data_IF_250740566801
#
_entry.id   IF_250740566801
#
_cell.length_a   1.000
_cell.length_b   1.000
_cell.length_c   1.000
_cell.angle_alpha   90.00
_cell.angle_beta   90.00
_cell.angle_gamma   90.00
#
_symmetry.space_group_name_H-M   'P 1'
#
loop_
_entity.id
_entity.type
_entity.pdbx_description
1 polymer ?
#
# COMPACT_ATOMS: atom_id res chain seq x y z
N UNK A 1 -2.05 15.16 11.01
CA UNK A 1 -1.75 14.12 11.33
C UNK A 1 -0.16 13.95 11.74
N UNK A 2 0.76 13.60 12.73
CA UNK A 2 1.99 13.78 12.58
C UNK A 2 2.54 12.39 12.34
N UNK A 3 1.86 11.24 11.89
CA UNK A 3 2.00 10.22 11.59
C UNK A 3 1.63 9.82 9.46
N UNK A 4 0.88 10.72 9.46
CA UNK A 4 0.23 11.23 7.92
C UNK A 4 -0.92 10.90 7.25
N UNK A 5 -1.03 10.20 6.02
CA UNK A 5 -2.23 10.07 5.12
C UNK A 5 -3.46 9.19 5.83
N UNK A 6 -4.88 9.54 6.27
CA UNK A 6 -5.48 9.21 6.84
C UNK A 6 -7.29 9.59 6.16
N UNK A 7 -7.99 8.03 5.93
CA UNK A 7 -9.67 8.24 5.69
C UNK A 7 -10.19 8.03 6.77
N UNK A 8 -11.45 8.34 7.01
CA UNK A 8 -12.37 9.23 8.10
C UNK A 8 -13.94 8.78 7.37
N UNK A 9 -14.53 7.78 8.04
CA UNK A 9 -15.98 7.79 7.44
C UNK A 9 -16.43 6.79 5.99
N UNK A 10 -15.31 5.92 5.79
CA UNK A 10 -15.67 5.30 4.01
C UNK A 10 -16.67 4.64 4.18
N UNK A 11 -16.96 5.23 3.04
CA UNK A 11 -18.83 4.40 2.69
C UNK A 11 -18.30 4.09 1.33
N UNK A 12 -19.09 2.82 1.07
CA UNK A 12 -19.22 2.46 -0.28
C UNK A 12 -20.97 2.33 -0.23
N UNK A 13 -21.63 2.73 -1.46
CA UNK A 13 -22.98 3.02 -1.55
C UNK A 13 -24.52 3.32 -0.96
N UNK A 14 -23.01 4.33 0.25
CA UNK A 14 -24.16 5.05 1.27
C UNK A 14 -23.78 4.72 2.91
N UNK A 15 -23.35 2.76 2.90
CA UNK A 15 -23.44 2.08 3.62
C UNK A 15 -21.58 2.79 4.24
N UNK A 16 -21.29 2.46 5.72
CA UNK A 16 -20.07 2.64 6.20
C UNK A 16 -19.42 0.95 6.12
N UNK A 17 -17.89 1.53 5.40
CA UNK A 17 -16.73 0.15 5.72
C UNK A 17 -16.16 0.42 6.72
N UNK A 18 -15.71 1.06 7.01
CA UNK A 18 -14.33 1.58 7.94
C UNK A 18 -15.05 2.60 8.37
N UNK A 19 -14.70 3.15 9.84
CA UNK A 19 -14.39 4.30 10.70
C UNK A 19 -13.28 4.85 10.33
N UNK A 20 -12.07 4.01 10.16
CA UNK A 20 -10.80 5.07 10.03
C UNK A 20 -9.55 3.70 9.47
N UNK A 21 -9.48 4.76 8.48
CA UNK A 21 -7.85 3.49 7.99
C UNK A 21 -6.68 4.50 8.08
N UNK A 22 -5.52 4.28 8.72
CA UNK A 22 -4.70 5.54 9.01
C UNK A 22 -3.54 4.96 9.08
N UNK A 23 -2.04 5.57 8.76
CA UNK A 23 -0.97 5.19 8.40
C UNK A 23 -0.81 5.57 9.80
N UNK A 24 -0.14 4.74 10.61
CA UNK A 24 0.79 4.99 12.09
C UNK A 24 2.06 5.05 12.26
N UNK A 25 2.57 4.40 11.51
CA UNK A 25 4.38 4.23 11.14
C UNK A 25 4.37 3.75 9.85
N UNK A 26 6.08 4.52 10.01
CA UNK A 26 7.03 3.96 9.01
C UNK A 26 8.40 4.09 9.70
N UNK A 27 8.81 2.31 9.69
CA UNK A 27 10.35 2.26 10.23
C UNK A 27 11.31 1.64 9.19
N UNK A 28 12.75 1.99 9.70
CA UNK A 28 14.02 1.32 8.75
C UNK A 28 14.27 1.28 9.68
N UNK A 29 14.80 -0.26 9.99
CA UNK A 29 15.76 -0.87 11.09
C UNK A 29 16.94 -1.20 9.73
N UNK A 30 17.89 -0.35 10.25
CA UNK A 30 19.34 -0.68 9.58
C UNK A 30 20.39 -1.71 10.02
N UNK A 31 21.39 -2.17 9.17
CA UNK A 31 22.36 -3.14 10.32
C UNK A 31 23.52 -2.34 9.30
N UNK A 32 24.84 -2.30 9.79
CA UNK A 32 25.81 -1.82 9.18
C UNK A 32 27.16 -2.08 10.18
N UNK A 33 28.50 -2.03 9.42
CA UNK A 33 29.60 -2.25 10.11
C UNK A 33 30.05 -0.95 11.27
N UNK A 34 29.44 0.38 10.52
CA UNK A 34 30.07 1.60 11.25
C UNK A 34 29.24 1.89 12.39
N UNK A 35 29.70 2.62 13.12
CA UNK A 35 28.48 2.82 14.65
C UNK A 35 27.39 3.16 14.12
N UNK A 36 26.87 4.32 12.92
CA UNK A 36 25.92 5.37 12.58
C UNK A 36 24.70 3.90 12.16
N UNK A 37 25.45 3.18 10.84
CA UNK A 37 24.18 2.23 10.31
C UNK A 37 24.12 1.26 11.40
N UNK A 38 24.45 0.59 12.59
CA UNK A 38 23.89 -0.58 13.55
C UNK A 38 23.10 0.33 14.37
N UNK A 39 23.33 1.30 14.72
CA UNK A 39 22.52 2.06 15.80
C UNK A 39 21.13 2.68 15.30
N UNK A 40 21.07 2.57 13.71
CA UNK A 40 19.76 3.44 12.92
C UNK A 40 18.52 2.52 12.73
N UNK A 41 17.77 3.15 13.45
CA UNK A 41 16.20 2.74 13.61
C UNK A 41 15.61 3.90 13.29
N UNK A 42 15.52 4.07 12.05
CA UNK A 42 14.39 5.05 12.34
C UNK A 42 12.66 5.15 12.25
N UNK A 43 12.10 5.86 12.94
CA UNK A 43 10.99 5.78 13.44
C UNK A 43 10.10 6.74 13.16
N UNK A 44 9.68 7.31 11.60
CA UNK A 44 9.40 8.45 11.10
C UNK A 44 8.34 9.74 11.33
N UNK A 45 7.46 8.67 12.17
CA UNK A 45 6.44 9.74 12.82
C UNK A 45 6.61 10.97 14.16
N UNK A 46 8.05 10.17 14.77
CA UNK A 46 8.71 10.99 15.34
C UNK A 46 10.00 12.02 14.87
N UNK A 47 10.04 11.77 13.26
CA UNK A 47 10.16 13.11 12.80
C UNK A 47 8.98 14.04 11.72
N UNK A 48 7.89 13.31 12.48
CA UNK A 48 6.50 14.37 12.34
C UNK A 48 6.77 14.43 10.24
N UNK A 49 6.68 12.64 9.85
CA UNK A 49 6.46 12.36 8.55
C UNK A 49 5.41 12.94 7.86
N UNK A 50 4.30 12.82 8.37
CA UNK A 50 2.69 13.70 8.31
C UNK A 50 2.73 15.02 7.72
N UNK A 51 4.04 15.88 8.62
CA UNK A 51 4.38 17.46 8.06
C UNK A 51 5.14 17.58 6.97
N UNK A 52 5.83 16.05 6.20
CA UNK A 52 6.99 15.94 5.33
C UNK A 52 6.47 16.02 4.15
N UNK A 53 5.26 16.36 3.84
CA UNK A 53 4.00 16.49 2.73
C UNK A 53 4.96 17.23 2.15
N UNK A 54 5.55 17.61 1.04
CA UNK A 54 5.99 18.48 -0.08
C UNK A 54 5.26 19.00 -1.20
N UNK A 55 5.28 19.60 -2.41
CA UNK A 55 4.72 19.75 -3.35
C UNK A 55 4.81 18.58 -4.26
N UNK A 56 3.84 18.38 -4.83
CA UNK A 56 3.60 16.90 -6.11
C UNK A 56 3.94 17.72 -7.31
N UNK A 57 5.10 17.26 -7.99
CA UNK A 57 5.38 17.88 -9.29
C UNK A 57 3.52 17.09 -10.21
N UNK A 58 2.83 18.04 -10.55
CA UNK A 58 2.19 17.44 -11.94
C UNK A 58 2.86 17.13 -13.39
N UNK A 59 2.59 15.55 -13.39
CA UNK A 59 2.74 15.40 -14.92
C UNK A 59 3.66 14.15 -14.45
N UNK A 60 3.75 14.31 -13.05
CA UNK A 60 5.29 13.26 -12.63
C UNK A 60 4.69 12.57 -11.42
N UNK A 61 4.23 13.21 -10.21
CA UNK A 61 3.92 12.60 -8.99
C UNK A 61 2.38 12.06 -8.96
N UNK A 62 1.59 12.62 -9.83
CA UNK A 62 0.28 12.83 -10.57
C UNK A 62 -0.23 13.13 -11.65
N UNK A 63 -1.08 12.62 -12.38
CA UNK A 63 -1.03 12.68 -13.69
C UNK A 63 -1.72 14.81 -13.91
N UNK A 64 -1.26 15.50 -14.74
CA UNK A 64 -1.84 16.93 -15.07
C UNK A 64 -3.27 16.93 -15.10
N UNK A 65 -4.08 16.12 -14.81
CA UNK A 65 -5.46 16.68 -14.85
C UNK A 65 -5.61 15.95 -13.17
N UNK A 66 -5.01 15.69 -12.37
CA UNK A 66 -4.76 15.50 -10.97
C UNK A 66 -5.94 17.12 -10.10
N UNK A 67 -6.29 16.68 -9.12
CA UNK A 67 -7.01 17.86 -8.86
C UNK A 67 -5.89 18.07 -7.32
N UNK A 68 -5.33 18.74 -7.61
CA UNK A 68 -4.31 19.42 -6.40
C UNK A 68 -4.43 19.98 -5.16
N UNK A 69 -4.09 19.60 -4.03
CA UNK A 69 -4.75 20.17 -2.74
C UNK A 69 -3.25 20.68 -1.68
N UNK A 70 -3.68 21.79 -1.76
CA UNK A 70 -2.86 22.30 -0.61
C UNK A 70 -3.09 22.36 0.93
N UNK A 71 -1.77 22.00 1.91
CA UNK A 71 -2.36 21.31 3.01
C UNK A 71 -1.21 22.45 3.94
N UNK A 72 -2.09 22.46 5.62
CA UNK A 72 -1.38 23.62 6.41
C UNK A 72 -1.02 22.49 7.49
N UNK A 73 0.55 23.26 7.87
CA UNK A 73 1.31 22.27 9.14
C UNK A 73 1.63 23.41 10.15
N UNK A 74 1.56 23.09 10.92
CA UNK A 74 2.66 23.59 12.29
C UNK A 74 3.36 22.60 12.73
N UNK A 75 4.78 22.40 12.59
CA UNK A 75 5.38 21.61 13.26
C UNK A 75 7.06 22.12 12.72
N UNK A 76 7.60 22.67 13.87
CA UNK A 76 9.13 23.49 14.09
C UNK A 76 9.36 24.73 13.63
N UNK A 77 7.94 25.55 13.54
CA UNK A 77 8.13 26.54 12.88
C UNK A 77 7.38 28.08 14.09
N UNK A 78 7.49 29.33 13.54
CA UNK A 78 6.75 30.32 14.66
C UNK A 78 5.73 30.64 13.96
N UNK A 79 5.24 30.09 12.65
CA UNK A 79 3.71 29.84 12.30
C UNK A 79 3.46 28.65 11.47
N UNK A 80 2.09 28.58 10.90
CA UNK A 80 1.64 27.60 9.48
C UNK A 80 2.00 27.89 8.55
N UNK A 81 2.90 27.36 8.17
CA UNK A 81 3.57 26.78 6.72
C UNK A 81 2.53 26.12 6.07
N UNK A 82 2.21 26.92 4.67
CA UNK A 82 1.25 26.41 3.37
C UNK A 82 2.42 25.16 2.50
N UNK A 83 2.19 24.04 2.34
CA UNK A 83 2.72 23.41 1.36
C UNK A 83 1.66 22.80 0.53
N UNK A 84 1.90 23.80 -0.96
CA UNK A 84 1.11 23.77 -2.01
C UNK A 84 1.33 22.44 -2.73
N UNK A 85 0.17 21.88 -3.10
CA UNK A 85 0.18 20.82 -4.26
C UNK A 85 0.66 19.01 -2.95
N UNK A 86 0.31 19.44 -1.97
CA UNK A 86 0.76 18.64 -1.03
C UNK A 86 -0.17 17.35 -1.25
N UNK A 87 -1.35 17.59 -1.74
CA UNK A 87 -2.21 16.08 -1.56
C UNK A 87 -2.76 16.69 -3.19
N UNK A 88 -2.88 15.52 -3.73
CA UNK A 88 -3.63 15.28 -4.84
C UNK A 88 -4.58 13.77 -5.14
N UNK A 89 -5.58 14.01 -6.12
CA UNK A 89 -6.81 13.32 -6.17
C UNK A 89 -7.08 12.85 -8.01
N UNK A 90 -7.04 11.97 -8.06
CA UNK A 90 -7.12 11.68 -9.81
C UNK A 90 -8.14 10.42 -10.19
N UNK A 91 -8.33 10.08 -11.26
CA UNK A 91 -8.81 8.96 -11.55
C UNK A 91 -7.90 8.49 -12.58
N UNK A 92 -8.08 7.13 -12.66
CA UNK A 92 -6.59 6.56 -13.67
C UNK A 92 -7.58 5.32 -14.06
N UNK A 93 -7.01 4.86 -15.21
CA UNK A 93 -7.47 3.32 -15.87
C UNK A 93 -6.05 2.27 -15.24
N UNK A 94 -6.59 1.21 -15.16
CA UNK A 94 -5.29 0.36 -14.39
C UNK A 94 -4.54 -0.39 -15.53
N UNK A 95 -4.66 -0.31 -16.99
CA UNK A 95 -4.89 -0.90 -18.07
C UNK A 95 -4.92 -2.38 -17.77
N UNK A 96 -6.24 -3.19 -17.28
CA UNK A 96 -6.27 -3.76 -16.85
C UNK A 96 -8.09 -3.82 -16.97
N UNK A 97 -9.12 -4.35 -17.65
CA UNK A 97 -10.69 -4.08 -17.33
C UNK A 97 -10.94 -4.51 -15.79
N UNK A 98 -11.45 -4.24 -15.29
CA UNK A 98 -12.62 -4.39 -14.07
C UNK A 98 -12.91 -6.07 -14.52
N UNK A 99 -13.66 -6.59 -15.48
CA UNK A 99 -14.18 -7.28 -16.04
C UNK A 99 -14.37 -7.89 -17.23
N UNK A 100 -14.10 -8.65 -18.03
CA UNK A 100 -14.57 -8.90 -19.27
C UNK A 100 -14.92 -10.56 -19.29
N UNK A 101 -15.39 -10.97 -20.24
CA UNK A 101 -16.30 -12.33 -20.58
C UNK A 101 -16.35 -11.84 -22.33
N UNK A 102 -15.91 -13.18 -22.86
CA UNK A 102 -16.07 -13.55 -24.64
C UNK A 102 -16.96 -14.77 -24.34
N UNK A 103 -17.85 -14.91 -24.86
CA UNK A 103 -18.86 -15.79 -24.97
C UNK A 103 -19.20 -16.65 -25.96
N UNK A 104 -18.01 -17.67 -26.42
CA UNK A 104 -18.16 -18.21 -27.58
C UNK A 104 -19.06 -19.30 -27.87
N UNK A 105 -19.68 -19.35 -28.79
CA UNK A 105 -20.39 -20.40 -29.54
C UNK A 105 -19.84 -22.27 -29.96
N UNK A 106 -18.56 -22.12 -29.36
CA UNK A 106 -17.32 -23.03 -29.86
C UNK A 106 -17.64 -23.73 -31.10
N UNK A 107 -18.34 -23.02 -32.04
CA UNK A 107 -18.51 -23.06 -34.11
C UNK A 107 -17.57 -22.16 -34.70
N UNK A 108 -16.80 -21.18 -33.84
CA UNK A 108 -15.98 -20.19 -34.38
C UNK A 108 -16.74 -19.25 -34.59
N UNK A 109 -17.62 -18.72 -33.96
CA UNK A 109 -18.30 -17.44 -33.65
C UNK A 109 -18.52 -17.10 -32.26
N UNK A 110 -18.84 -16.77 -31.51
CA UNK A 110 -19.63 -15.81 -30.60
C UNK A 110 -20.93 -15.26 -29.88
N UNK A 111 -21.73 -15.51 -28.97
CA UNK A 111 -22.98 -15.11 -28.65
C UNK A 111 -22.95 -13.25 -28.27
N UNK A 112 -21.76 -13.55 -27.23
CA UNK A 112 -21.64 -11.95 -26.83
C UNK A 112 -20.33 -11.44 -26.16
N UNK A 113 -20.06 -10.36 -26.09
CA UNK A 113 -18.80 -10.07 -25.31
C UNK A 113 -19.43 -9.12 -24.56
N UNK A 114 -18.62 -8.92 -23.33
CA UNK A 114 -18.83 -8.30 -22.24
C UNK A 114 -17.39 -8.00 -21.33
N UNK A 115 -17.71 -6.67 -21.60
CA UNK A 115 -16.17 -5.84 -20.55
C UNK A 115 -16.98 -4.51 -19.80
N UNK A 116 -15.57 -4.53 -18.91
CA UNK A 116 -15.76 -2.91 -18.22
C UNK A 116 -14.38 -2.70 -17.66
N UNK A 117 -14.02 -1.69 -18.27
CA UNK A 117 -12.59 -0.79 -18.19
C UNK A 117 -12.55 -0.60 -16.13
N UNK A 118 -11.17 -0.49 -16.05
CA UNK A 118 -10.73 -0.43 -14.38
C UNK A 118 -10.42 0.72 -14.14
N UNK A 119 -11.51 1.41 -14.20
CA UNK A 119 -10.95 2.80 -13.36
C UNK A 119 -10.73 3.04 -12.17
N UNK A 120 -9.89 4.01 -11.11
CA UNK A 120 -9.93 3.73 -9.91
C UNK A 120 -9.60 5.34 -9.37
N UNK A 121 -9.74 5.27 -8.10
CA UNK A 121 -10.02 6.97 -8.05
C UNK A 121 -8.98 6.96 -7.10
N UNK A 122 -7.44 7.77 -7.35
CA UNK A 122 -6.63 7.53 -6.20
C UNK A 122 -6.78 8.78 -5.36
N UNK A 123 -6.30 8.77 -4.01
CA UNK A 123 -6.12 10.36 -3.36
C UNK A 123 -4.48 9.65 -2.94
N UNK A 124 -3.10 10.53 -3.24
CA UNK A 124 -1.83 10.52 -3.29
C UNK A 124 -1.38 11.58 -2.29
N UNK A 125 -0.57 11.39 -1.04
CA UNK A 125 0.62 12.45 -0.41
C UNK A 125 1.62 11.73 -0.61
N UNK A 126 2.99 12.61 -0.51
CA UNK A 126 4.13 12.14 -0.03
C UNK A 126 4.86 12.23 1.16
N UNK A 127 6.04 11.48 1.87
CA UNK A 127 6.70 12.30 3.03
C UNK A 127 8.02 11.96 2.33
N UNK A 128 8.48 13.21 2.57
CA UNK A 128 10.30 13.28 2.33
C UNK A 128 10.50 13.66 3.32
N UNK A 129 10.83 12.37 4.96
CA UNK A 129 11.41 13.29 5.61
C UNK A 129 13.34 13.51 5.51
N UNK A 130 13.92 12.79 4.83
CA UNK A 130 15.24 13.08 4.83
C UNK A 130 15.70 12.93 3.45
N UNK A 131 16.09 11.33 3.26
CA UNK A 131 16.52 10.94 2.07
C UNK A 131 15.48 9.78 1.31
N UNK A 132 14.46 9.68 2.04
CA UNK A 132 13.95 8.74 1.51
C UNK A 132 12.47 9.67 0.87
N UNK A 133 11.82 9.44 -0.05
CA UNK A 133 10.32 9.40 -0.58
C UNK A 133 9.45 8.80 -0.41
N UNK A 134 8.29 8.76 0.27
CA UNK A 134 7.38 7.96 0.86
C UNK A 134 5.94 8.47 0.03
N UNK A 135 5.79 7.31 -0.84
CA UNK A 135 4.87 7.91 -1.85
C UNK A 135 3.31 6.75 -1.17
N UNK A 136 1.80 7.84 -0.46
CA UNK A 136 1.17 6.70 0.30
C UNK A 136 -0.26 7.20 -0.89
N UNK A 137 -0.79 6.40 -1.06
CA UNK A 137 -1.60 5.70 -2.04
C UNK A 137 -3.24 4.84 -1.24
N UNK A 138 -4.25 5.90 -1.20
CA UNK A 138 -5.78 5.34 -1.44
C UNK A 138 -5.88 5.31 -2.32
N UNK A 139 -6.27 3.80 -2.92
CA UNK A 139 -7.02 3.98 -4.18
C UNK A 139 -8.86 3.11 -3.74
N UNK A 140 -9.28 3.39 -4.31
CA UNK A 140 -10.77 2.80 -4.31
C UNK A 140 -11.09 2.68 -5.77
N UNK A 141 -11.77 1.32 -5.78
CA UNK A 141 -12.16 0.66 -6.85
C UNK A 141 -14.15 0.73 -7.41
N UNK A 142 -14.10 0.10 -8.41
CA UNK A 142 -15.89 0.49 -8.31
C UNK A 142 -16.23 -0.71 -8.14
N UNK A 143 -15.79 -1.99 -7.70
CA UNK A 143 -16.40 -2.58 -6.85
C UNK A 143 -16.60 -2.84 -5.57
N UNK A 144 -15.98 -1.59 -4.69
CA UNK A 144 -15.94 -1.16 -3.62
C UNK A 144 -14.47 -1.97 -2.55
N UNK A 145 -13.64 -2.59 -3.92
CA UNK A 145 -12.42 -2.69 -3.00
C UNK A 145 -11.91 -1.18 -2.63
N UNK A 146 -10.80 -1.30 -1.48
CA UNK A 146 -10.47 -0.36 -1.43
C UNK A 146 -8.97 -0.92 -1.06
N UNK A 147 -7.89 -0.28 -1.75
CA UNK A 147 -6.56 -0.67 -1.58
C UNK A 147 -5.53 0.85 -1.07
N UNK A 148 -4.79 0.17 0.13
CA UNK A 148 -3.60 0.98 0.87
C UNK A 148 -2.47 0.34 -0.19
N UNK A 149 -1.53 1.55 -0.21
CA UNK A 149 -0.21 1.83 -1.48
C UNK A 149 1.24 2.26 -0.87
N UNK A 150 2.02 1.70 -0.32
CA UNK A 150 3.32 2.75 0.03
C UNK A 150 4.03 2.54 -0.69
N UNK A 151 4.47 2.95 -1.52
CA UNK A 151 5.99 2.78 -2.57
C UNK A 151 7.04 3.87 -2.17
N UNK A 152 8.23 3.15 -1.87
CA UNK A 152 9.42 3.84 -1.74
C UNK A 152 10.35 4.38 -2.65
N UNK A 153 10.94 5.20 -2.84
CA UNK A 153 11.85 6.19 -3.69
C UNK A 153 12.96 7.38 -3.15
N UNK A 154 13.65 7.51 -3.89
CA UNK A 154 14.37 8.85 -3.22
C UNK A 154 15.96 7.95 -3.24
N UNK A 155 16.65 8.59 -1.97
CA UNK A 155 18.21 7.95 -1.95
C UNK A 155 17.85 7.28 -0.77
N UNK A 156 18.59 5.84 -0.84
CA UNK A 156 19.51 5.30 0.46
C UNK A 156 20.09 5.51 1.16
N UNK A 157 19.86 5.25 2.75
CA UNK A 157 20.83 5.93 4.07
C UNK A 157 21.64 4.97 3.34
N UNK A 158 23.18 5.85 2.89
CA UNK A 158 24.53 5.13 2.89
C UNK A 158 25.82 5.20 4.08
N UNK A 159 26.67 4.37 4.27
CA UNK A 159 27.83 4.69 4.84
C UNK A 159 29.10 4.58 4.14
N UNK A 160 29.98 4.68 4.42
CA UNK A 160 31.53 4.36 4.03
C UNK A 160 31.98 3.21 3.74
N UNK A 161 32.24 2.72 2.80
CA UNK A 161 32.69 1.38 2.08
C UNK A 161 34.31 0.92 3.02
N UNK A 162 33.88 0.03 3.42
CA UNK A 162 34.94 -0.85 3.88
C UNK A 162 34.54 -2.51 3.61
N UNK A 163 35.75 -3.22 3.42
CA UNK A 163 35.58 -4.69 3.09
C UNK A 163 34.60 -5.35 3.53
N UNK A 164 34.83 -4.92 5.22
CA UNK A 164 33.97 -5.39 6.63
C UNK A 164 32.18 -5.06 6.23
N UNK A 165 32.16 -4.12 6.01
CA UNK A 165 30.57 -3.35 5.50
C UNK A 165 29.98 -4.86 4.55
N UNK A 166 30.80 -5.68 3.54
CA UNK A 166 29.93 -6.36 2.76
C UNK A 166 29.02 -7.21 3.70
N UNK A 167 29.04 -7.45 5.35
CA UNK A 167 28.26 -8.70 5.49
C UNK A 167 26.84 -8.07 6.14
N UNK A 168 27.44 -6.88 5.67
CA UNK A 168 26.14 -6.02 6.28
C UNK A 168 25.04 -4.80 4.89
N UNK A 169 25.56 -5.18 3.37
CA UNK A 169 25.17 -4.42 2.35
C UNK A 169 25.90 -4.61 1.38
N UNK A 170 25.30 -3.54 0.62
CA UNK A 170 26.22 -3.98 -1.16
C UNK A 170 27.09 -2.45 -1.08
N UNK A 171 28.02 -2.57 -1.70
CA UNK A 171 29.09 -2.09 -2.60
C UNK A 171 28.32 -0.90 -3.35
N UNK A 172 27.72 -0.03 -3.50
CA UNK A 172 27.01 0.82 -4.54
C UNK A 172 27.48 1.61 -5.46
N UNK A 173 28.76 2.27 -4.99
CA UNK A 173 29.92 3.46 -5.32
C UNK A 173 31.22 2.76 -4.85
N UNK A 174 31.67 3.78 -5.45
CA UNK A 174 34.25 3.85 -5.17
C UNK A 174 34.20 3.50 -3.68
N UNK A 175 33.64 4.61 -2.71
CA UNK A 175 33.12 4.29 -1.38
C UNK A 175 32.02 4.84 -0.57
N UNK A 176 31.06 3.92 -1.39
CA UNK A 176 29.35 3.93 -0.60
C UNK A 176 29.13 2.58 -0.24
N UNK A 177 28.55 2.11 1.01
CA UNK A 177 27.82 1.07 1.18
C UNK A 177 26.31 1.18 1.26
N UNK A 178 25.74 0.79 0.55
CA UNK A 178 24.24 0.71 0.65
C UNK A 178 23.72 -0.33 2.07
N UNK A 179 23.55 -0.24 2.95
CA UNK A 179 23.17 -0.53 4.52
C UNK A 179 21.95 -1.75 3.96
N UNK A 180 22.25 -3.06 4.24
CA UNK A 180 21.16 -3.70 4.71
C UNK A 180 19.83 -3.13 5.39
N UNK A 181 18.53 -2.78 5.37
CA UNK A 181 18.02 -2.41 6.19
C UNK A 181 16.06 -3.07 5.48
N UNK A 182 15.08 -3.00 7.11
CA UNK A 182 13.79 -3.26 6.28
C UNK A 182 12.78 -2.40 6.69
N UNK A 183 11.92 -2.56 5.47
CA UNK A 183 10.83 -0.97 5.79
C UNK A 183 9.58 -1.69 6.74
N UNK A 184 9.12 -1.51 7.66
CA UNK A 184 8.26 -1.73 8.49
C UNK A 184 6.91 -0.73 8.20
N UNK A 185 5.77 -1.12 7.55
CA UNK A 185 4.80 -0.10 7.40
C UNK A 185 3.79 -0.19 8.38
N UNK A 186 2.87 0.57 9.32
CA UNK A 186 2.31 -0.14 10.13
C UNK A 186 0.47 0.51 9.76
N UNK A 187 -0.58 0.57 9.19
CA UNK A 187 -1.46 1.06 9.60
C UNK A 187 -2.68 0.41 10.35
N UNK A 188 -3.52 1.01 11.46
CA UNK A 188 -4.72 0.90 11.73
C UNK A 188 -5.75 1.07 10.32
N UNK A 189 -6.36 0.12 10.43
CA UNK A 189 -7.50 -0.12 9.72
C UNK A 189 -8.58 -0.83 10.70
N UNK A 190 -10.02 0.40 11.14
CA UNK A 190 -11.03 0.35 12.01
C UNK A 190 -12.48 -0.20 10.93
N UNK A 191 -12.10 -1.44 11.13
CA UNK A 191 -13.91 -1.94 9.97
C UNK A 191 -15.09 -1.46 11.02
N UNK A 192 -15.69 -1.24 10.67
CA UNK A 192 -17.23 -1.43 10.88
C UNK A 192 -17.87 -2.00 10.02
N UNK A 193 -17.90 -2.84 9.78
CA UNK A 193 -18.39 -4.10 8.65
C UNK A 193 -20.19 -4.22 9.13
N UNK A 194 -21.11 -3.45 8.32
CA UNK A 194 -22.35 -3.42 8.59
C UNK A 194 -22.47 -3.33 10.12
N UNK A 195 -21.59 -2.09 10.55
CA UNK A 195 -21.57 -1.37 11.76
C UNK A 195 -20.88 -2.11 12.96
N UNK A 196 -20.73 -2.43 14.10
CA UNK A 196 -19.27 -1.48 14.24
C UNK A 196 -19.43 -3.33 15.37
N UNK A 197 -19.89 -3.87 15.59
CA UNK A 197 -20.32 -5.47 16.35
C UNK A 197 -19.95 -6.25 15.28
N UNK A 198 -18.18 -6.59 15.32
CA UNK A 198 -17.58 -7.08 14.10
C UNK A 198 -17.38 -8.86 15.19
N UNK A 199 -17.28 -9.79 14.54
CA UNK A 199 -16.60 -11.02 14.44
C UNK A 199 -15.14 -10.79 13.77
N UNK A 200 -14.67 -12.12 13.63
CA UNK A 200 -13.08 -12.54 12.84
C UNK A 200 -13.62 -13.60 12.25
N UNK A 201 -13.03 -14.12 11.02
CA UNK A 201 -13.21 -15.63 10.58
C UNK A 201 -11.88 -15.45 9.97
N UNK A 202 -11.40 -17.07 9.65
CA UNK A 202 -10.05 -17.24 8.50
C UNK A 202 -10.84 -18.39 7.47
N UNK A 203 -11.09 -18.26 6.51
CA UNK A 203 -11.45 -19.64 5.75
C UNK A 203 -9.78 -20.56 4.95
N UNK A 204 -9.63 -21.38 4.73
CA UNK A 204 -8.61 -21.85 4.72
C UNK A 204 -9.53 -23.18 3.58
N UNK A 205 -8.01 -23.57 2.78
CA UNK A 205 -8.53 -24.63 2.44
C UNK A 205 -7.55 -26.21 2.82
N UNK A 206 -8.55 -27.02 3.29
CA UNK A 206 -7.95 -28.53 3.37
C UNK A 206 -7.92 -29.78 2.82
N UNK A 207 -6.83 -30.52 2.54
CA UNK A 207 -7.14 -31.64 1.62
C UNK A 207 -8.29 -32.67 2.40
N UNK A 208 -9.04 -33.34 1.63
CA UNK A 208 -10.02 -34.38 2.02
C UNK A 208 -9.57 -35.42 1.29
N UNK A 209 -9.35 -36.89 1.87
CA UNK A 209 -9.25 -37.45 1.09
C UNK A 209 -10.49 -38.99 1.65
N UNK A 210 -11.01 -39.44 1.27
CA UNK A 210 -12.48 -40.21 0.78
C UNK A 210 -12.58 -41.35 -0.15
N UNK A 211 -13.48 -42.33 -0.14
CA UNK A 211 -14.01 -43.16 -1.01
C UNK A 211 -14.81 -42.92 -1.77
N UNK A 212 -14.15 -43.13 -3.29
CA UNK A 212 -15.31 -42.47 -4.44
C UNK A 212 -17.04 -42.96 -4.56
N UNK A 213 -17.85 -41.87 -3.61
CA UNK A 213 -19.14 -42.53 -4.15
C UNK A 213 -19.59 -42.77 -5.05
N UNK A 214 -19.03 -42.45 -6.56
CA UNK A 214 -19.65 -43.06 -7.59
C UNK A 214 -18.84 -44.44 -7.82
N UNK A 215 -17.75 -44.55 -7.19
CA UNK A 215 -16.73 -45.86 -7.65
C UNK A 215 -15.86 -46.24 -5.81
N UNK A 216 -16.89 -47.53 -5.77
CA UNK A 216 -15.99 -47.70 -4.56
C UNK A 216 -14.78 -48.17 -4.22
N UNK A 217 -13.87 -49.09 -5.59
CA UNK A 217 -12.95 -49.23 -4.97
C UNK A 217 -11.44 -47.71 -5.57
N UNK A 218 -11.82 -46.56 -5.51
CA UNK A 218 -10.94 -45.79 -6.11
C UNK A 218 -11.31 -44.68 -5.08
N UNK A 219 -10.51 -43.95 -4.79
CA UNK A 219 -10.39 -42.45 -4.00
C UNK A 219 -10.45 -41.37 -4.33
N UNK A 220 -10.98 -40.53 -4.19
CA UNK A 220 -10.90 -38.98 -4.19
C UNK A 220 -10.10 -37.68 -3.17
N UNK A 221 -9.26 -37.14 -3.71
CA UNK A 221 -8.37 -35.99 -3.09
C UNK A 221 -9.20 -35.14 -3.60
N UNK A 222 -10.07 -34.30 -2.70
CA UNK A 222 -10.17 -32.77 -3.26
C UNK A 222 -10.27 -31.85 -1.68
N UNK A 223 -9.71 -30.48 -2.33
CA UNK A 223 -9.71 -29.48 -1.68
C UNK A 223 -11.48 -29.44 -0.90
N UNK A 224 -11.20 -28.70 0.49
CA UNK A 224 -12.95 -28.62 1.23
C UNK A 224 -11.96 -27.40 1.94
N UNK A 225 -13.44 -26.73 2.25
CA UNK A 225 -13.40 -25.33 3.13
C UNK A 225 -13.09 -25.53 4.78
N UNK A 226 -12.10 -25.00 5.01
CA UNK A 226 -12.44 -24.98 6.78
C UNK A 226 -12.58 -23.51 7.37
N UNK A 227 -13.54 -23.37 7.75
CA UNK A 227 -13.42 -21.84 8.82
C UNK A 227 -12.90 -22.42 10.35
N UNK A 228 -12.09 -21.07 10.29
CA UNK A 228 -11.68 -20.89 11.84
C UNK A 228 -12.42 -19.55 12.83
N UNK A 229 -13.19 -19.35 13.47
CA UNK A 229 -13.57 -18.64 14.12
C UNK A 229 -12.73 -18.21 15.55
#
# INVERSE_FOLDING_TARGET
>A
SSAGLQVFDLRFNGERIAYEISLQEAIAFYSGDTPAAMQTKYIDSGWAMGSSSYELAPGIDCPEIATFIDLHHFFDTDKPVLHKNALCIFEMTTAMPLRRHFNSDFQGGYNFFGGLENTVLVMRTTSTVYNYDYIWDFLFYQNGVVEVKVSATGYIHATFFTPQGLDYGTKVYNYVLGNLHTHLIHYKVDLDIAGRENSFETLDLEYVNFTNPWSKQNFIVQSKLQRNE
#
